data_IF_035199239193
#
_entry.id   IF_035199239193
#
_cell.length_a   1.000
_cell.length_b   1.000
_cell.length_c   1.000
_cell.angle_alpha   90.00
_cell.angle_beta   90.00
_cell.angle_gamma   90.00
#
_symmetry.space_group_name_H-M   'P 1'
#
loop_
_entity.id
_entity.type
_entity.pdbx_description
1 polymer ?
#
# COMPACT_ATOMS: atom_id res chain seq x y z
N UNK A 1 52.02 46.72 -76.11
CA UNK A 1 50.42 46.99 -76.07
C UNK A 1 50.18 45.36 -75.46
N UNK A 2 49.84 44.77 -74.94
CA UNK A 2 48.90 45.11 -73.74
C UNK A 2 49.42 44.70 -72.19
N UNK A 3 49.27 45.19 -71.02
CA UNK A 3 49.42 44.17 -70.19
C UNK A 3 48.79 43.37 -69.48
N UNK A 4 49.44 42.38 -68.81
CA UNK A 4 48.31 41.48 -67.95
C UNK A 4 48.34 41.71 -66.78
N UNK A 5 47.10 42.22 -66.02
CA UNK A 5 46.44 42.92 -64.90
C UNK A 5 46.33 41.45 -64.29
N UNK A 6 46.92 40.52 -63.71
CA UNK A 6 46.72 39.79 -62.68
C UNK A 6 46.23 40.41 -61.27
N UNK A 7 44.87 40.70 -61.43
CA UNK A 7 44.12 41.00 -60.38
C UNK A 7 43.98 39.96 -58.66
N UNK A 8 45.23 39.70 -58.12
CA UNK A 8 45.41 38.66 -56.71
C UNK A 8 44.04 39.14 -56.05
N UNK A 9 42.91 38.29 -56.12
CA UNK A 9 41.53 38.58 -54.80
C UNK A 9 42.44 38.44 -53.59
N UNK A 10 42.02 39.16 -52.67
CA UNK A 10 42.39 38.49 -51.01
C UNK A 10 42.21 37.86 -50.50
N UNK A 11 43.06 36.78 -50.20
CA UNK A 11 42.93 35.19 -50.50
C UNK A 11 42.55 35.47 -48.78
N UNK A 12 43.22 36.39 -47.98
CA UNK A 12 43.31 36.54 -46.65
C UNK A 12 41.66 36.58 -46.20
N UNK A 13 40.70 37.53 -47.03
CA UNK A 13 39.36 37.80 -46.06
C UNK A 13 38.19 36.29 -46.33
N UNK A 14 38.95 34.96 -47.14
CA UNK A 14 38.27 34.25 -47.67
C UNK A 14 38.74 32.96 -46.05
N UNK A 15 39.52 33.02 -45.71
CA UNK A 15 40.48 31.94 -44.55
C UNK A 15 39.71 32.75 -43.23
N UNK A 16 39.33 34.11 -43.32
CA UNK A 16 38.78 34.73 -41.87
C UNK A 16 37.34 34.26 -42.05
N UNK A 17 36.82 34.05 -43.21
CA UNK A 17 35.23 33.66 -42.86
C UNK A 17 35.19 32.23 -42.94
N UNK A 18 35.79 31.45 -43.36
CA UNK A 18 35.61 30.18 -43.39
C UNK A 18 36.01 29.82 -41.72
N UNK A 19 36.84 30.23 -40.93
CA UNK A 19 36.84 29.57 -39.70
C UNK A 19 35.81 30.54 -39.04
N UNK A 20 35.55 31.71 -39.19
CA UNK A 20 34.53 32.06 -38.58
C UNK A 20 32.93 31.28 -38.27
N UNK A 21 32.82 30.53 -39.90
CA UNK A 21 31.61 30.53 -40.34
C UNK A 21 31.57 28.63 -39.76
N UNK A 22 32.84 28.75 -39.50
CA UNK A 22 33.17 26.79 -38.89
C UNK A 22 32.89 26.97 -37.31
N UNK A 23 33.38 28.17 -36.91
CA UNK A 23 33.31 28.39 -35.47
C UNK A 23 31.46 28.91 -34.84
N UNK A 24 30.81 29.06 -36.05
CA UNK A 24 29.69 29.34 -35.74
C UNK A 24 28.59 28.04 -36.27
N UNK A 25 29.29 27.21 -36.94
CA UNK A 25 28.78 25.58 -36.84
C UNK A 25 28.76 24.89 -35.81
N UNK A 26 30.03 25.06 -35.16
CA UNK A 26 30.26 24.30 -34.06
C UNK A 26 29.66 24.67 -32.59
N UNK A 27 29.22 25.83 -32.53
CA UNK A 27 29.04 26.42 -31.66
C UNK A 27 27.08 26.42 -31.77
N UNK A 28 26.58 25.86 -32.79
CA UNK A 28 25.42 25.69 -33.17
C UNK A 28 24.97 23.63 -33.22
N UNK A 29 26.16 23.39 -33.13
CA UNK A 29 26.18 22.05 -33.19
C UNK A 29 26.37 21.56 -31.64
N UNK A 30 27.01 22.36 -30.75
CA UNK A 30 27.26 21.77 -29.10
C UNK A 30 26.13 22.07 -28.72
N UNK A 31 25.42 23.80 -29.12
CA UNK A 31 23.73 23.74 -28.45
C UNK A 31 23.04 22.90 -28.91
N UNK A 32 22.65 22.57 -30.62
CA UNK A 32 21.85 21.13 -30.47
C UNK A 32 21.93 20.20 -29.62
N UNK A 33 23.21 19.09 -29.43
CA UNK A 33 23.59 18.67 -28.58
C UNK A 33 23.25 18.95 -27.35
N UNK A 34 23.09 19.76 -26.56
CA UNK A 34 23.23 20.40 -25.31
C UNK A 34 21.51 20.33 -25.15
N UNK A 35 20.70 20.82 -26.28
CA UNK A 35 19.47 20.89 -25.90
C UNK A 35 18.75 19.39 -25.64
N UNK A 36 19.25 18.62 -26.82
CA UNK A 36 19.14 17.27 -26.79
C UNK A 36 19.50 16.27 -25.01
N UNK A 37 20.43 16.37 -24.94
CA UNK A 37 20.87 16.15 -23.99
C UNK A 37 20.02 16.34 -22.38
N UNK A 38 19.22 17.75 -22.34
CA UNK A 38 18.11 18.03 -21.56
C UNK A 38 16.98 17.60 -21.67
N UNK A 39 16.58 17.23 -22.73
CA UNK A 39 15.58 16.72 -23.46
C UNK A 39 15.63 15.21 -22.78
N UNK A 40 16.54 14.55 -23.31
CA UNK A 40 16.58 12.86 -22.57
C UNK A 40 16.44 13.25 -21.13
N UNK A 41 17.47 13.75 -20.70
CA UNK A 41 17.31 14.00 -19.00
C UNK A 41 15.73 13.89 -18.04
N UNK A 42 15.03 14.89 -18.93
CA UNK A 42 13.82 15.10 -18.27
C UNK A 42 12.82 14.22 -18.93
N UNK A 43 13.12 13.61 -19.88
CA UNK A 43 11.89 12.45 -20.30
C UNK A 43 12.53 10.93 -19.69
N UNK A 44 13.96 10.74 -18.73
CA UNK A 44 14.43 9.59 -18.44
C UNK A 44 13.69 9.71 -16.69
N UNK A 45 13.70 11.20 -16.31
CA UNK A 45 13.40 11.60 -15.28
C UNK A 45 11.93 11.26 -14.72
N UNK A 46 10.88 11.62 -16.40
CA UNK A 46 9.27 11.50 -15.86
C UNK A 46 9.25 10.06 -16.07
N UNK A 47 9.87 8.84 -17.36
CA UNK A 47 9.99 7.78 -17.10
C UNK A 47 10.21 6.81 -15.93
N UNK A 48 11.44 7.42 -14.72
CA UNK A 48 11.83 7.17 -13.96
C UNK A 48 10.29 7.07 -12.25
N UNK A 49 9.58 8.26 -12.52
CA UNK A 49 9.03 8.50 -11.80
C UNK A 49 7.22 8.16 -12.13
N UNK A 50 6.98 7.83 -13.35
CA UNK A 50 5.86 7.09 -13.56
C UNK A 50 6.03 5.40 -13.38
N UNK A 51 6.91 4.83 -13.46
CA UNK A 51 7.33 3.83 -13.47
C UNK A 51 7.48 3.90 -11.91
N UNK A 52 7.95 4.34 -10.99
CA UNK A 52 7.79 4.24 -10.03
C UNK A 52 6.23 4.59 -8.96
N UNK A 53 5.65 5.28 -9.48
CA UNK A 53 4.11 5.41 -9.39
C UNK A 53 3.43 4.32 -9.66
N UNK A 54 3.68 3.65 -10.77
CA UNK A 54 2.84 2.45 -11.13
C UNK A 54 3.12 1.26 -10.30
N UNK A 55 4.52 0.97 -9.75
CA UNK A 55 4.58 -0.01 -8.83
C UNK A 55 3.96 0.41 -7.28
N UNK A 56 3.91 2.13 -6.84
CA UNK A 56 3.25 2.49 -5.47
C UNK A 56 1.56 1.96 -5.95
N UNK A 57 1.07 1.65 -7.39
CA UNK A 57 -0.36 1.39 -6.92
C UNK A 57 -0.34 0.00 -6.75
N UNK A 58 0.51 -0.67 -7.28
CA UNK A 58 0.46 -2.58 -7.13
C UNK A 58 0.75 -2.59 -5.53
N UNK A 59 1.39 -1.70 -4.56
CA UNK A 59 1.35 -1.28 -3.52
C UNK A 59 0.42 -1.41 -2.76
N UNK A 60 -0.21 -0.38 -3.23
CA UNK A 60 -1.72 0.28 -2.63
C UNK A 60 -2.77 -0.60 -2.50
N UNK A 61 -2.86 -1.34 -3.86
CA UNK A 61 -3.83 -2.46 -3.99
C UNK A 61 -3.54 -3.48 -3.56
N UNK A 62 -2.40 -3.95 -3.18
CA UNK A 62 -2.03 -4.62 -2.09
C UNK A 62 -2.59 -4.33 -0.64
N UNK A 63 -1.87 -3.53 0.13
CA UNK A 63 -2.43 -3.32 0.98
C UNK A 63 -4.08 -2.85 1.05
N UNK A 64 -4.89 -2.52 0.36
CA UNK A 64 -6.06 -2.73 0.73
C UNK A 64 -6.28 -3.92 0.50
N UNK A 65 -6.21 -5.03 -0.36
CA UNK A 65 -6.14 -6.85 -0.03
C UNK A 65 -5.52 -7.16 0.98
N UNK A 66 -5.01 -6.24 1.47
CA UNK A 66 -4.39 -7.00 3.13
C UNK A 66 -5.48 -6.92 3.87
N UNK A 67 -6.13 -5.62 4.00
CA UNK A 67 -7.40 -4.84 5.06
C UNK A 67 -6.17 -3.98 5.98
N UNK A 68 -5.51 -3.49 5.26
CA UNK A 68 -4.78 -2.29 5.96
C UNK A 68 -5.67 -1.59 5.61
N UNK A 69 -5.93 -0.81 4.23
CA UNK A 69 -6.97 -0.17 4.03
C UNK A 69 -8.13 -0.69 3.97
N UNK A 70 -8.76 -0.06 4.62
CA UNK A 70 -10.57 -0.68 4.64
C UNK A 70 -11.18 0.67 4.56
N UNK A 71 -12.63 0.88 3.88
CA UNK A 71 -13.27 2.11 3.75
C UNK A 71 -14.32 1.83 4.39
N UNK A 72 -14.83 3.13 5.09
CA UNK A 72 -15.57 3.23 6.33
C UNK A 72 -16.89 3.25 5.79
N UNK A 73 -17.57 3.51 4.41
CA UNK A 73 -18.30 3.80 3.92
C UNK A 73 -18.41 2.88 2.23
N UNK A 74 -19.11 3.10 1.43
CA UNK A 74 -19.41 2.49 0.36
C UNK A 74 -18.94 3.37 -0.99
N UNK A 75 -19.16 4.76 -0.82
CA UNK A 75 -18.74 6.22 -1.08
C UNK A 75 -17.67 6.73 0.01
N UNK A 76 -16.34 6.39 -0.02
CA UNK A 76 -15.64 6.55 1.19
C UNK A 76 -14.26 7.32 0.00
N UNK A 77 -13.49 8.23 0.25
CA UNK A 77 -12.22 8.41 0.10
C UNK A 77 -11.20 8.80 0.83
N UNK A 78 -9.94 7.93 0.66
CA UNK A 78 -8.91 7.96 1.15
C UNK A 78 -7.85 8.48 0.58
N UNK A 79 -6.93 9.21 1.58
CA UNK A 79 -5.66 10.34 0.83
C UNK A 79 -4.68 10.19 1.97
N UNK A 80 -3.45 9.51 1.43
CA UNK A 80 -2.31 9.75 2.26
C UNK A 80 -1.03 9.85 1.43
N UNK A 81 0.49 10.19 1.88
CA UNK A 81 1.54 9.63 1.47
C UNK A 81 2.16 9.13 1.75
N UNK A 82 3.23 8.50 0.98
CA UNK A 82 3.85 7.40 1.23
C UNK A 82 5.50 7.40 2.42
N UNK A 83 5.44 9.17 2.74
CA UNK A 83 6.77 9.14 3.95
C UNK A 83 7.66 9.24 3.14
N UNK A 84 8.60 9.37 3.79
CA UNK A 84 10.14 9.49 3.31
C UNK A 84 10.72 8.39 2.88
N UNK A 85 9.92 7.74 2.57
CA UNK A 85 10.57 6.16 1.76
C UNK A 85 10.25 6.47 0.30
N UNK A 86 9.07 7.18 0.20
CA UNK A 86 8.75 7.66 -1.14
C UNK A 86 8.38 8.98 -1.27
N UNK A 87 9.28 10.14 -0.97
CA UNK A 87 8.63 11.52 -0.71
C UNK A 87 8.57 12.15 -1.56
N UNK A 88 7.64 13.38 -1.81
CA UNK A 88 6.90 13.68 -2.87
C UNK A 88 5.49 12.82 -3.25
N UNK A 89 5.66 11.81 -3.14
CA UNK A 89 4.65 10.90 -3.68
C UNK A 89 3.39 11.05 -2.87
N UNK A 90 2.31 11.28 -3.39
CA UNK A 90 0.92 10.92 -3.20
C UNK A 90 -0.12 10.32 -3.42
N UNK A 91 -1.50 9.40 -2.80
CA UNK A 91 -2.32 9.01 -3.37
C UNK A 91 -3.44 9.47 -2.57
N UNK A 92 -4.53 8.85 -3.83
CA UNK A 92 -5.95 8.97 -3.04
C UNK A 92 -6.35 7.97 -4.11
N UNK A 93 -7.63 7.27 -2.66
CA UNK A 93 -8.05 6.15 -3.14
C UNK A 93 -10.01 6.68 -2.72
N UNK A 94 -10.33 6.38 -4.28
CA UNK A 94 -12.11 6.41 -4.33
C UNK A 94 -12.75 5.48 -4.35
N UNK A 95 -13.91 5.12 -3.78
CA UNK A 95 -14.33 3.95 -3.38
C UNK A 95 -16.19 4.87 -3.59
N UNK A 96 -16.50 3.57 -4.90
CA UNK A 96 -17.96 4.09 -5.15
C UNK A 96 -18.35 2.87 -5.20
N UNK A 97 -20.26 3.04 -5.11
CA UNK A 97 -20.92 2.08 -5.27
C UNK A 97 -21.41 1.57 -6.91
N UNK A 98 -20.80 0.45 -6.91
CA UNK A 98 -21.88 -0.54 -8.36
C UNK A 98 -22.85 -0.55 -8.26
N UNK A 99 -23.57 -0.17 -9.64
CA UNK A 99 -24.42 -0.95 -10.36
C UNK A 99 -25.33 -2.24 -9.52
N UNK A 100 -23.89 -3.63 -9.00
CA UNK A 100 -23.88 -4.42 -8.68
C UNK A 100 -23.75 -4.70 -7.13
N UNK A 101 -24.81 -5.49 -6.22
CA UNK A 101 -24.35 -5.36 -5.38
C UNK A 101 -23.40 -6.20 -4.63
N UNK A 102 -22.76 -5.82 -3.93
CA UNK A 102 -21.18 -6.20 -2.87
C UNK A 102 -19.85 -5.84 -4.16
N UNK A 103 -20.23 -5.24 -4.58
CA UNK A 103 -18.86 -4.91 -5.68
C UNK A 103 -19.23 -3.08 -5.35
N UNK A 104 -17.27 -2.24 -5.00
CA UNK A 104 -17.33 -1.49 -5.36
C UNK A 104 -16.64 -1.17 -6.24
N UNK A 105 -16.56 -0.37 -7.45
CA UNK A 105 -15.14 0.92 -8.35
C UNK A 105 -14.38 1.85 -7.09
N UNK A 106 -13.22 1.20 -7.59
CA UNK A 106 -12.26 1.64 -6.61
C UNK A 106 -10.77 2.46 -7.63
N UNK A 107 -10.71 4.27 -7.61
CA UNK A 107 -10.32 4.42 -8.08
C UNK A 107 -9.55 4.92 -7.35
N UNK A 108 -7.96 4.73 -7.69
CA UNK A 108 -6.16 5.00 -7.13
C UNK A 108 -6.11 6.10 -8.14
N UNK A 109 -5.48 6.90 -7.70
CA UNK A 109 -4.60 8.00 -7.94
C UNK A 109 -3.22 8.35 -7.24
N UNK A 110 -2.42 8.34 -8.53
CA UNK A 110 -0.91 8.63 -8.03
C UNK A 110 -0.56 9.79 -8.29
N UNK A 111 0.10 10.65 -7.41
CA UNK A 111 0.82 12.02 -7.47
C UNK A 111 2.14 12.65 -7.27
N UNK A 112 3.18 13.19 -7.66
CA UNK A 112 4.06 13.89 -7.03
C UNK A 112 4.36 14.79 -7.21
N UNK A 113 4.66 15.64 -6.09
CA UNK A 113 5.38 16.82 -6.03
C UNK A 113 6.37 17.41 -5.33
N UNK A 114 6.92 18.08 -5.67
CA UNK A 114 8.55 18.30 -5.66
C UNK A 114 8.38 19.08 -4.40
N UNK A 115 7.62 20.09 -3.66
CA UNK A 115 7.34 21.10 -2.76
C UNK A 115 7.45 19.82 -1.72
N UNK A 116 6.37 19.09 -1.59
CA UNK A 116 6.13 18.26 -0.81
C UNK A 116 7.32 17.61 -0.22
N UNK A 117 8.12 16.69 -1.72
CA UNK A 117 10.11 16.17 -1.18
C UNK A 117 10.51 16.66 -0.62
N UNK A 118 10.56 18.14 -1.05
CA UNK A 118 11.76 18.75 -0.14
C UNK A 118 10.99 18.68 1.25
N UNK A 119 9.68 19.28 1.88
CA UNK A 119 9.50 19.32 2.86
C UNK A 119 9.63 18.10 3.74
N UNK A 120 9.17 16.85 3.25
CA UNK A 120 9.18 15.65 4.25
C UNK A 120 10.91 14.85 3.80
N UNK A 121 11.72 15.32 3.40
CA UNK A 121 12.87 15.45 3.78
C UNK A 121 13.55 16.16 4.63
N UNK A 122 13.15 17.51 4.57
CA UNK A 122 13.80 18.40 6.04
C UNK A 122 13.32 17.85 6.86
N UNK A 123 11.93 17.28 7.39
CA UNK A 123 11.11 17.31 8.55
C UNK A 123 10.78 15.93 8.51
N UNK A 124 11.42 14.60 8.58
CA UNK A 124 11.04 13.40 8.08
C UNK A 124 10.07 12.70 9.31
N UNK A 125 9.39 13.49 10.38
CA UNK A 125 8.69 13.21 12.09
C UNK A 125 7.30 14.23 10.98
N UNK A 126 6.90 14.66 10.17
CA UNK A 126 6.10 15.05 9.42
C UNK A 126 4.64 13.67 9.98
N UNK A 127 3.47 14.13 10.26
CA UNK A 127 2.38 13.40 9.71
C UNK A 127 2.30 13.76 8.35
N UNK A 128 1.24 12.79 7.77
CA UNK A 128 0.35 13.29 6.38
C UNK A 128 -0.57 14.08 6.70
N UNK A 129 -0.75 14.90 5.80
CA UNK A 129 -1.73 16.37 5.91
C UNK A 129 -2.45 16.47 4.36
N UNK A 130 -2.00 15.69 4.00
CA UNK A 130 -2.56 15.70 2.09
C UNK A 130 -4.07 15.66 2.30
N UNK A 131 -4.58 16.38 1.57
CA UNK A 131 -5.67 16.41 0.50
C UNK A 131 -5.89 15.91 -0.62
N UNK A 132 -7.39 16.07 -0.99
CA UNK A 132 -7.82 15.37 -2.26
C UNK A 132 -7.13 16.18 -3.41
N UNK A 133 -7.32 17.78 -2.79
CA UNK A 133 -6.62 18.64 -3.75
C UNK A 133 -5.23 18.46 -4.06
N UNK A 134 -4.70 18.50 -3.10
CA UNK A 134 -3.20 18.43 -3.24
C UNK A 134 -2.68 17.00 -3.99
N UNK A 135 -3.32 15.61 -3.92
CA UNK A 135 -3.62 15.32 -4.83
C UNK A 135 -3.20 15.28 -6.19
N UNK A 136 -4.60 16.00 -6.66
CA UNK A 136 -5.44 16.08 -8.11
C UNK A 136 -4.77 17.87 -8.80
N UNK A 137 -3.67 17.97 -7.84
CA UNK A 137 -3.09 19.18 -8.67
C UNK A 137 -2.91 18.52 -10.59
N UNK A 138 -3.31 19.95 -10.77
CA UNK A 138 -2.84 20.00 -12.44
C UNK A 138 -1.15 19.14 -12.52
N UNK A 139 -0.92 18.61 -13.23
CA UNK A 139 0.29 18.17 -13.74
C UNK A 139 1.03 17.62 -12.85
N UNK A 140 0.65 16.89 -11.54
CA UNK A 140 0.76 15.89 -10.73
C UNK A 140 0.97 14.89 -10.61
N UNK A 141 -0.40 14.44 -11.46
CA UNK A 141 -0.75 13.16 -11.14
C UNK A 141 -0.03 12.33 -12.56
N UNK A 142 0.40 11.27 -11.94
CA UNK A 142 1.26 10.57 -12.80
C UNK A 142 0.92 9.23 -13.54
N UNK A 143 -0.35 8.32 -12.14
CA UNK A 143 -0.60 7.21 -12.50
C UNK A 143 -2.27 7.76 -12.02
N UNK A 144 -3.44 6.70 -12.75
CA UNK A 144 -4.62 6.35 -12.38
C UNK A 144 -5.20 5.06 -12.60
N UNK A 145 -5.51 4.37 -11.56
CA UNK A 145 -5.80 3.39 -12.00
C UNK A 145 -6.73 2.64 -11.22
N UNK A 146 -7.76 1.80 -12.22
CA UNK A 146 -9.63 1.24 -11.90
C UNK A 146 -9.20 0.09 -11.25
N UNK A 147 -9.81 0.05 -10.15
CA UNK A 147 -10.02 -1.62 -9.72
C UNK A 147 -11.91 -1.96 -8.98
N UNK A 148 -12.07 -2.84 -9.65
CA UNK A 148 -13.28 -3.57 -8.97
C UNK A 148 -13.20 -4.13 -7.67
N UNK A 149 -13.77 -4.01 -6.68
CA UNK A 149 -13.24 -4.50 -5.09
C UNK A 149 -14.12 -5.03 -4.67
N UNK A 150 -14.70 -6.76 -4.41
CA UNK A 150 -15.72 -6.85 -3.28
C UNK A 150 -15.91 -6.73 -1.92
N UNK A 151 -17.12 -5.92 -1.39
CA UNK A 151 -17.25 -5.47 -0.48
C UNK A 151 -17.37 -6.80 0.37
N UNK A 152 -16.13 -6.59 1.96
CA UNK A 152 -16.21 -8.00 2.01
C UNK A 152 -17.24 -8.35 2.98
N UNK A 153 -17.19 -9.49 3.13
CA UNK A 153 -18.99 -9.98 3.99
C UNK A 153 -19.21 -9.79 5.03
N UNK A 154 -19.78 -8.63 5.04
CA UNK A 154 -19.97 -8.45 6.68
C UNK A 154 -20.63 -10.18 7.61
N UNK A 155 -20.19 -10.09 7.93
CA UNK A 155 -19.57 -11.14 8.79
C UNK A 155 -20.49 -10.84 10.42
N UNK A 156 -21.71 -11.34 10.88
CA UNK A 156 -22.24 -10.98 12.16
C UNK A 156 -22.33 -12.32 12.75
N UNK A 157 -21.51 -12.44 13.86
CA UNK A 157 -21.90 -13.53 15.10
C UNK A 157 -23.12 -14.16 15.48
N UNK A 158 -23.59 -13.48 15.43
CA UNK A 158 -24.92 -13.66 15.98
C UNK A 158 -26.37 -14.13 14.71
N UNK A 159 -26.37 -13.48 13.54
CA UNK A 159 -27.47 -13.53 12.46
C UNK A 159 -26.68 -14.73 11.84
N UNK A 160 -24.86 -15.31 12.08
CA UNK A 160 -24.81 -16.06 11.09
C UNK A 160 -24.14 -17.47 11.34
N UNK A 161 -23.93 -17.38 12.81
CA UNK A 161 -23.11 -18.42 13.86
C UNK A 161 -24.22 -18.32 15.14
N UNK A 162 -25.41 -17.63 15.18
CA UNK A 162 -26.16 -17.99 16.05
C UNK A 162 -25.44 -17.43 17.35
N UNK A 163 -24.12 -17.00 17.50
CA UNK A 163 -23.82 -16.42 18.48
C UNK A 163 -24.19 -15.38 18.98
N UNK A 164 -24.79 -15.13 20.05
CA UNK A 164 -24.80 -13.94 20.73
C UNK A 164 -23.75 -13.29 21.59
N UNK A 165 -22.83 -12.31 21.31
CA UNK A 165 -22.10 -12.03 21.83
C UNK A 165 -21.95 -11.26 22.97
N UNK A 166 -23.49 -10.43 23.31
CA UNK A 166 -23.82 -9.50 24.20
C UNK A 166 -23.99 -10.24 25.58
N UNK A 167 -24.25 -11.75 25.56
CA UNK A 167 -24.58 -12.50 26.68
C UNK A 167 -22.83 -12.96 26.93
N UNK A 168 -21.77 -12.98 26.00
CA UNK A 168 -20.39 -13.06 26.65
C UNK A 168 -19.72 -11.52 27.16
N UNK A 169 -20.26 -10.99 27.00
CA UNK A 169 -19.72 -9.29 27.94
C UNK A 169 -20.65 -8.61 28.83
N UNK A 170 -22.13 -9.20 28.93
CA UNK A 170 -22.77 -8.99 30.26
C UNK A 170 -23.10 -9.94 31.10
N UNK A 171 -22.60 -11.13 31.07
CA UNK A 171 -22.47 -12.42 31.94
C UNK A 171 -21.75 -12.66 32.78
N UNK A 172 -21.17 -12.29 34.00
CA UNK A 172 -22.15 -12.77 35.45
C UNK A 172 -21.17 -13.71 35.98
N UNK A 173 -21.16 -13.19 37.21
CA UNK A 173 -20.44 -14.57 38.10
C UNK A 173 -21.15 -15.68 38.27
N UNK A 174 -20.39 -16.68 38.89
CA UNK A 174 -20.97 -17.76 38.25
C UNK A 174 -22.22 -18.48 39.04
N UNK A 175 -23.15 -18.40 38.28
CA UNK A 175 -24.55 -18.80 38.49
C UNK A 175 -25.30 -20.06 37.86
N UNK A 176 -25.03 -20.70 38.76
CA UNK A 176 -26.34 -22.00 38.50
C UNK A 176 -26.79 -22.08 37.38
N UNK A 177 -27.31 -23.28 37.01
CA UNK A 177 -27.91 -24.18 36.25
C UNK A 177 -28.20 -23.45 35.07
N UNK A 178 -27.86 -24.00 33.56
CA UNK A 178 -28.35 -24.32 32.50
C UNK A 178 -27.43 -25.52 31.70
N UNK A 179 -28.59 -26.54 31.41
CA UNK A 179 -27.60 -27.73 30.97
C UNK A 179 -27.21 -27.17 29.16
N UNK A 180 -26.51 -26.90 29.33
CA UNK A 180 -26.16 -26.85 27.93
C UNK A 180 -24.42 -26.85 28.11
N UNK A 181 -23.79 -27.99 27.96
CA UNK A 181 -22.57 -28.83 28.08
C UNK A 181 -22.10 -28.35 26.51
N UNK A 182 -21.47 -27.43 26.20
CA UNK A 182 -19.77 -26.80 26.21
C UNK A 182 -19.28 -26.46 26.53
N UNK A 183 -17.95 -26.24 26.65
CA UNK A 183 -16.83 -26.22 28.00
C UNK A 183 -16.83 -25.31 28.65
N UNK A 184 -17.02 -25.36 29.45
CA UNK A 184 -17.32 -23.56 30.26
C UNK A 184 -15.76 -23.00 30.02
N UNK A 185 -14.94 -23.69 30.08
CA UNK A 185 -13.49 -22.86 30.04
C UNK A 185 -13.50 -22.01 28.82
N UNK A 186 -14.15 -22.60 27.82
CA UNK A 186 -13.48 -21.81 26.13
C UNK A 186 -14.71 -20.73 26.01
N UNK A 187 -15.57 -20.72 26.26
CA UNK A 187 -16.24 -19.11 26.52
C UNK A 187 -15.88 -18.36 27.48
N UNK A 188 -15.39 -18.80 28.46
CA UNK A 188 -14.74 -18.15 29.50
C UNK A 188 -12.94 -17.01 28.97
N UNK A 189 -12.77 -18.12 28.19
CA UNK A 189 -11.03 -17.74 27.75
C UNK A 189 -11.67 -16.14 26.95
N UNK A 190 -12.57 -16.46 25.51
CA UNK A 190 -13.04 -15.75 25.12
C UNK A 190 -13.50 -14.38 25.44
N UNK A 191 -14.60 -14.71 26.44
CA UNK A 191 -15.18 -13.74 27.33
C UNK A 191 -13.95 -13.02 27.83
N UNK A 192 -13.11 -13.58 28.62
CA UNK A 192 -12.02 -12.80 29.26
C UNK A 192 -10.88 -11.98 28.16
N UNK A 193 -10.88 -12.25 26.90
CA UNK A 193 -9.93 -11.69 25.96
C UNK A 193 -10.93 -10.40 25.54
N UNK A 194 -12.04 -10.71 25.64
CA UNK A 194 -12.64 -9.49 24.72
C UNK A 194 -13.03 -8.19 25.85
N UNK A 195 -12.86 -8.81 27.77
CA UNK A 195 -13.38 -8.09 27.81
C UNK A 195 -11.75 -7.28 28.34
N UNK A 196 -10.44 -7.75 27.84
CA UNK A 196 -9.41 -7.04 27.78
C UNK A 196 -9.03 -6.11 26.78
N UNK A 197 -9.87 -6.74 25.63
CA UNK A 197 -9.61 -6.00 24.28
C UNK A 197 -11.05 -5.57 23.49
N UNK A 198 -11.99 -4.46 24.21
CA UNK A 198 -13.24 -4.52 23.67
C UNK A 198 -13.20 -3.69 22.28
N UNK A 199 -12.24 -3.24 22.06
CA UNK A 199 -12.08 -2.52 20.53
C UNK A 199 -12.05 -3.37 19.33
N UNK A 200 -12.20 -5.18 19.41
CA UNK A 200 -12.28 -6.18 18.85
C UNK A 200 -13.62 -6.04 18.20
N UNK A 201 -14.44 -5.75 18.59
CA UNK A 201 -15.93 -5.92 18.59
C UNK A 201 -16.48 -4.36 18.54
N UNK A 202 -17.21 -4.28 17.03
CA UNK A 202 -17.50 -2.96 17.05
C UNK A 202 -19.15 -3.13 17.65
N UNK A 203 -19.74 -1.90 17.99
CA UNK A 203 -20.98 -1.44 18.92
C UNK A 203 -22.30 -2.51 17.72
N UNK A 204 -21.86 -2.83 16.71
CA UNK A 204 -22.61 -3.39 15.72
C UNK A 204 -22.70 -4.92 15.86
N UNK A 205 -21.86 -5.73 16.14
CA UNK A 205 -21.22 -6.55 16.69
C UNK A 205 -20.11 -7.42 15.22
N UNK A 206 -20.10 -6.58 14.56
CA UNK A 206 -18.58 -6.86 13.66
C UNK A 206 -17.56 -6.98 14.28
N UNK A 207 -16.61 -7.94 13.99
CA UNK A 207 -15.10 -8.02 14.07
C UNK A 207 -14.19 -6.83 13.60
N UNK A 208 -13.30 -6.06 14.41
CA UNK A 208 -12.11 -5.11 13.85
C UNK A 208 -10.91 -6.00 13.91
N UNK A 209 -10.86 -6.04 12.15
CA UNK A 209 -9.52 -6.89 12.28
C UNK A 209 -8.34 -5.83 12.43
N UNK A 210 -8.34 -4.71 12.38
CA UNK A 210 -7.26 -4.20 12.79
C UNK A 210 -6.84 -4.10 14.41
N UNK A 211 -7.63 -4.13 14.86
CA UNK A 211 -7.85 -4.47 16.53
C UNK A 211 -7.41 -5.55 16.63
N UNK A 212 -7.69 -6.63 15.79
CA UNK A 212 -6.77 -8.14 15.84
C UNK A 212 -5.32 -8.03 15.91
N UNK A 213 -5.02 -7.48 14.66
CA UNK A 213 -3.91 -7.28 14.27
C UNK A 213 -2.90 -6.44 15.29
N UNK A 214 -3.44 -5.63 16.29
CA UNK A 214 -2.75 -4.99 16.83
C UNK A 214 -2.28 -5.68 18.36
N UNK A 215 -2.81 -7.02 18.12
CA UNK A 215 -2.85 -7.86 19.53
C UNK A 215 -1.17 -8.44 19.90
N UNK A 216 -0.86 -8.62 20.62
CA UNK A 216 0.57 -9.63 21.15
C UNK A 216 0.73 -10.71 20.09
N UNK A 217 1.50 -11.35 19.73
CA UNK A 217 1.93 -12.47 19.00
C UNK A 217 1.38 -13.69 19.46
N UNK A 218 1.31 -13.41 21.24
CA UNK A 218 0.82 -14.59 22.36
C UNK A 218 -0.93 -14.81 22.03
N UNK A 219 -0.85 -13.60 21.95
CA UNK A 219 -2.86 -13.73 22.61
C UNK A 219 -3.67 -14.13 20.47
N UNK A 220 -2.76 -13.37 19.66
CA UNK A 220 -2.90 -13.77 18.43
C UNK A 220 -3.07 -14.89 17.84
N UNK A 221 -2.22 -15.99 18.43
CA UNK A 221 -1.79 -17.29 18.44
C UNK A 221 -2.84 -18.37 18.97
N UNK A 222 -3.13 -17.72 19.92
CA UNK A 222 -4.30 -18.35 21.09
C UNK A 222 -5.90 -18.40 20.28
N UNK A 223 -5.96 -16.37 20.29
CA UNK A 223 -7.26 -16.68 18.79
C UNK A 223 -7.11 -17.54 17.89
N UNK A 224 -6.48 -17.31 17.31
CA UNK A 224 -6.34 -18.05 15.81
C UNK A 224 -6.45 -19.60 16.05
N UNK A 225 -6.17 -20.05 16.87
CA UNK A 225 -6.23 -21.59 17.61
C UNK A 225 -7.73 -22.24 17.76
N UNK A 226 -8.30 -20.99 18.34
CA UNK A 226 -9.58 -21.25 18.89
C UNK A 226 -10.10 -20.94 17.44
N UNK A 227 -10.41 -20.16 16.46
CA UNK A 227 -10.83 -19.75 15.72
C UNK A 227 -10.82 -21.34 14.48
N UNK A 228 -9.60 -21.94 14.67
CA UNK A 228 -9.79 -22.83 13.77
C UNK A 228 -10.88 -23.89 14.12
N UNK A 229 -10.53 -24.11 15.59
CA UNK A 229 -11.52 -24.88 16.18
C UNK A 229 -13.17 -25.20 16.18
N UNK A 230 -13.37 -23.94 16.37
CA UNK A 230 -14.90 -22.97 15.98
C UNK A 230 -15.45 -23.42 14.42
N UNK A 231 -14.28 -23.14 13.61
CA UNK A 231 -14.35 -22.97 12.13
C UNK A 231 -14.58 -24.21 11.30
N UNK A 232 -14.21 -25.76 12.35
CA UNK A 232 -14.53 -26.99 12.04
C UNK A 232 -13.05 -27.47 11.04
N UNK A 233 -11.86 -26.54 10.74
CA UNK A 233 -10.80 -26.82 9.72
C UNK A 233 -9.48 -26.83 10.85
N UNK A 234 -9.49 -28.88 10.58
CA UNK A 234 -8.17 -29.41 11.00
C UNK A 234 -7.98 -29.86 12.40
N UNK A 235 -7.98 -30.99 12.24
CA UNK A 235 -7.81 -32.12 13.84
C UNK A 235 -6.36 -32.00 14.09
N UNK A 236 -6.39 -30.91 15.67
CA UNK A 236 -4.91 -30.71 15.72
C UNK A 236 -4.16 -31.85 16.21
N UNK A 237 -5.38 -33.29 16.70
CA UNK A 237 -4.46 -34.51 17.04
C UNK A 237 -3.54 -34.83 16.05
N UNK A 238 -3.69 -34.50 14.36
CA UNK A 238 -2.60 -35.14 13.51
C UNK A 238 -1.50 -34.27 13.51
N UNK A 239 -1.60 -32.81 14.06
CA UNK A 239 -0.23 -32.00 13.86
C UNK A 239 0.36 -31.88 15.58
N UNK A 240 -0.01 -32.42 16.45
CA UNK A 240 0.37 -32.82 17.52
C UNK A 240 1.33 -34.30 17.49
N UNK A 241 0.17 -35.05 16.71
CA UNK A 241 1.04 -36.58 16.80
C UNK A 241 2.04 -35.97 15.83
N UNK A 242 2.27 -35.10 14.22
CA UNK A 242 3.39 -35.13 13.68
C UNK A 242 4.70 -34.40 14.59
N UNK A 243 4.37 -33.34 15.51
CA UNK A 243 5.14 -33.07 16.19
C UNK A 243 5.25 -33.72 17.80
N UNK A 244 4.82 -34.49 18.24
CA UNK A 244 5.16 -35.22 19.00
C UNK A 244 6.16 -36.52 18.51
N UNK A 245 5.85 -37.48 17.34
CA UNK A 245 6.94 -37.96 16.22
C UNK A 245 8.08 -37.65 15.72
N UNK A 246 7.98 -36.00 15.74
CA UNK A 246 9.32 -35.22 15.42
C UNK A 246 10.82 -35.20 16.46
N UNK A 247 9.36 -34.51 17.74
CA UNK A 247 10.38 -34.48 19.06
C UNK A 247 10.99 -36.05 19.38
N UNK A 248 9.88 -36.91 19.16
CA UNK A 248 10.63 -38.46 19.88
C UNK A 248 11.51 -38.83 18.95
N UNK A 249 11.44 -38.94 17.56
CA UNK A 249 12.64 -39.21 16.89
C UNK A 249 13.97 -38.30 16.64
N UNK A 250 13.81 -37.23 17.25
CA UNK A 250 15.42 -36.35 18.09
C UNK A 250 15.98 -37.08 18.98
N UNK A 251 15.53 -37.32 19.49
CA UNK A 251 15.29 -38.53 20.77
C UNK A 251 16.33 -39.74 20.98
N UNK A 252 16.08 -39.92 19.86
CA UNK A 252 16.47 -41.56 19.86
C UNK A 252 18.08 -41.30 18.65
N UNK A 253 18.33 -40.27 18.02
CA UNK A 253 19.82 -40.22 17.71
C UNK A 253 20.71 -39.54 18.54
N UNK A 254 20.70 -39.67 19.96
CA UNK A 254 21.60 -39.32 20.71
C UNK A 254 22.21 -40.20 21.89
N UNK A 255 21.56 -41.65 21.11
CA UNK A 255 21.76 -42.85 22.48
C UNK A 255 22.39 -44.01 21.25
N UNK A 256 23.58 -43.82 20.11
CA UNK A 256 24.12 -45.03 19.70
C UNK A 256 25.73 -44.37 19.32
#
# INVERSE_FOLDING_TARGET
MNAVRGGGYPRRGVVLLEVVVSLGLLITGLALVGMQVNQGLETARESDLRTRALMLVDTKFAELAAGVLEPESDDDILVGDFGVVYPGFGWMMEFEQTETDNLLAVTLTISYDGDLRAEQIANPERESDLDEKDVLKDGAVLAVAYRLWPKPADINMSRDYGVDLTELTEGGGPGEDGEGSYGSGFLDQIAALLAEYPDIIKSDGSIDIRALSALPAEEFMELSSILQMLTGGGNINSMQQQMQKLLESGSDEERR
#
